data_IF_637255132237
#
_entry.id   IF_637255132237
#
_cell.length_a   1.000
_cell.length_b   1.000
_cell.length_c   1.000
_cell.angle_alpha   90.00
_cell.angle_beta   90.00
_cell.angle_gamma   90.00
#
_symmetry.space_group_name_H-M   'P 1'
#
loop_
_entity.id
_entity.type
_entity.pdbx_description
1 polymer ?
#
# COMPACT_ATOMS: atom_id res chain seq x y z
N UNK A 1 4.85 -53.77 -24.04
CA UNK A 1 5.92 -54.71 -24.50
C UNK A 1 6.08 -56.26 -24.02
N UNK A 2 5.78 -57.38 -24.98
CA UNK A 2 5.32 -58.65 -24.11
C UNK A 2 7.17 -59.18 -23.85
N UNK A 3 7.44 -59.40 -22.41
CA UNK A 3 8.45 -60.45 -22.00
C UNK A 3 9.03 -61.84 -22.40
N UNK A 4 10.10 -61.30 -23.39
CA UNK A 4 10.40 -62.44 -23.97
C UNK A 4 11.15 -63.32 -22.58
N UNK A 5 10.38 -64.47 -22.43
CA UNK A 5 10.97 -65.53 -21.18
C UNK A 5 11.86 -66.23 -22.34
N UNK A 6 12.75 -65.93 -22.18
CA UNK A 6 14.55 -66.82 -22.26
C UNK A 6 14.61 -68.05 -21.62
N UNK A 7 14.53 -68.98 -22.33
CA UNK A 7 14.22 -69.86 -21.35
C UNK A 7 16.38 -69.80 -20.58
N UNK A 8 16.24 -70.14 -19.32
CA UNK A 8 17.87 -70.23 -18.97
C UNK A 8 18.09 -71.59 -19.60
N UNK A 9 19.65 -71.58 -20.25
CA UNK A 9 19.90 -73.13 -20.46
C UNK A 9 20.38 -73.86 -19.35
N UNK A 10 19.92 -75.10 -20.06
CA UNK A 10 20.81 -75.91 -18.58
C UNK A 10 22.03 -75.97 -18.34
N UNK A 11 21.98 -75.81 -16.80
CA UNK A 11 23.27 -75.31 -16.20
C UNK A 11 24.57 -76.18 -16.35
N UNK A 12 25.56 -75.63 -17.20
CA UNK A 12 26.40 -76.44 -17.73
C UNK A 12 27.29 -77.00 -16.50
N UNK A 13 27.49 -76.68 -15.25
CA UNK A 13 27.70 -77.08 -14.38
C UNK A 13 27.24 -78.24 -13.85
N UNK A 14 25.51 -78.38 -13.88
CA UNK A 14 25.06 -79.74 -13.10
C UNK A 14 25.51 -80.77 -14.14
N UNK A 15 25.86 -81.17 -15.40
CA UNK A 15 26.13 -81.97 -16.42
C UNK A 15 27.56 -82.20 -16.22
N UNK A 16 27.81 -81.40 -15.94
CA UNK A 16 29.72 -81.83 -15.20
C UNK A 16 29.83 -82.39 -13.49
N UNK A 17 29.14 -82.24 -13.06
CA UNK A 17 28.57 -82.39 -11.58
C UNK A 17 28.31 -83.86 -11.68
N UNK A 18 27.19 -84.31 -12.30
CA UNK A 18 26.50 -85.37 -13.10
C UNK A 18 27.60 -86.20 -13.63
N UNK A 19 28.28 -86.24 -14.00
CA UNK A 19 29.33 -87.00 -14.99
C UNK A 19 30.32 -86.97 -13.61
N UNK A 20 31.01 -85.86 -12.92
CA UNK A 20 32.03 -86.77 -12.02
C UNK A 20 31.63 -87.36 -10.87
N UNK A 21 30.61 -87.35 -10.64
CA UNK A 21 29.48 -88.18 -9.68
C UNK A 21 29.38 -89.54 -10.25
N UNK A 22 29.12 -89.92 -11.17
CA UNK A 22 28.92 -91.07 -12.10
C UNK A 22 30.41 -91.97 -12.09
N UNK A 23 31.36 -91.05 -12.50
CA UNK A 23 32.82 -91.39 -13.10
C UNK A 23 33.24 -92.09 -11.63
N UNK A 24 33.28 -91.17 -10.50
CA UNK A 24 33.93 -91.88 -9.12
C UNK A 24 32.84 -92.86 -8.62
N UNK A 25 32.00 -92.85 -8.97
CA UNK A 25 31.06 -94.17 -8.72
C UNK A 25 31.51 -95.60 -9.57
N UNK A 26 32.42 -95.45 -10.45
CA UNK A 26 32.99 -96.37 -11.57
C UNK A 26 34.37 -96.93 -10.91
N UNK A 27 35.24 -95.86 -10.70
CA UNK A 27 36.56 -96.12 -10.31
C UNK A 27 36.35 -95.82 -8.90
N UNK A 28 37.46 -97.33 -8.14
CA UNK A 28 37.50 -97.34 -6.58
C UNK A 28 38.77 -96.56 -6.40
N UNK A 29 38.33 -96.25 -4.83
CA UNK A 29 40.04 -95.81 -4.10
C UNK A 29 40.16 -94.00 -4.55
N UNK A 30 41.16 -93.88 -4.12
CA UNK A 30 41.68 -92.19 -3.95
C UNK A 30 41.17 -91.18 -5.01
N UNK A 31 41.24 -92.10 -6.18
CA UNK A 31 40.80 -91.59 -7.30
C UNK A 31 38.84 -90.63 -7.41
N UNK A 32 37.96 -91.88 -6.93
CA UNK A 32 36.85 -91.69 -6.89
C UNK A 32 36.58 -90.76 -5.88
N UNK A 33 37.19 -90.42 -4.36
CA UNK A 33 37.01 -89.08 -3.77
C UNK A 33 37.29 -88.20 -4.32
N UNK A 34 38.52 -87.76 -5.11
CA UNK A 34 38.86 -86.61 -5.43
C UNK A 34 37.97 -86.03 -6.43
N UNK A 35 37.41 -86.89 -7.52
CA UNK A 35 36.23 -86.43 -8.43
C UNK A 35 34.35 -86.52 -7.42
N UNK A 36 34.57 -86.82 -6.09
CA UNK A 36 32.91 -86.48 -5.32
C UNK A 36 33.56 -85.08 -4.93
N UNK A 37 34.58 -85.26 -4.29
CA UNK A 37 35.16 -83.61 -3.65
C UNK A 37 35.52 -82.17 -4.51
N UNK A 38 35.44 -82.75 -5.96
CA UNK A 38 35.79 -81.91 -7.48
C UNK A 38 33.96 -81.19 -7.57
N UNK A 39 33.29 -82.50 -7.34
CA UNK A 39 31.84 -82.40 -7.99
C UNK A 39 31.41 -81.18 -6.81
N UNK A 40 31.59 -81.93 -5.48
CA UNK A 40 31.21 -80.56 -4.27
C UNK A 40 31.34 -79.92 -4.66
N UNK A 41 32.66 -79.50 -4.60
CA UNK A 41 33.64 -77.93 -5.32
C UNK A 41 32.73 -76.93 -6.09
N UNK A 42 32.47 -77.69 -7.18
CA UNK A 42 31.70 -77.08 -8.04
C UNK A 42 30.59 -76.50 -8.06
N UNK A 43 29.88 -77.76 -7.62
CA UNK A 43 28.29 -77.16 -6.61
C UNK A 43 28.33 -76.01 -5.74
N UNK A 44 29.10 -76.09 -4.91
CA UNK A 44 29.14 -74.98 -3.93
C UNK A 44 29.56 -73.27 -4.46
N UNK A 45 30.72 -73.85 -5.47
CA UNK A 45 31.39 -72.40 -6.08
C UNK A 45 30.22 -71.81 -7.08
N UNK A 46 29.37 -72.59 -7.80
CA UNK A 46 28.45 -72.37 -8.61
C UNK A 46 27.22 -72.22 -7.91
N UNK A 47 26.63 -71.99 -6.46
CA UNK A 47 25.63 -71.89 -5.80
C UNK A 47 26.00 -70.70 -5.16
N UNK A 48 27.15 -70.50 -5.03
CA UNK A 48 27.46 -69.28 -4.34
C UNK A 48 27.66 -67.78 -5.66
N UNK A 49 28.32 -68.31 -7.23
CA UNK A 49 28.07 -67.15 -8.19
C UNK A 49 27.20 -66.91 -8.22
N UNK A 50 25.60 -67.63 -8.58
CA UNK A 50 24.47 -67.75 -8.73
C UNK A 50 23.95 -66.56 -7.42
N UNK A 51 23.96 -66.81 -6.50
CA UNK A 51 23.38 -65.65 -4.93
C UNK A 51 24.56 -64.33 -5.42
N UNK A 52 25.65 -64.75 -5.63
CA UNK A 52 26.49 -63.12 -5.79
C UNK A 52 25.85 -62.36 -6.90
N UNK A 53 25.66 -63.08 -7.92
CA UNK A 53 25.05 -62.56 -9.55
C UNK A 53 23.82 -61.85 -8.71
N UNK A 54 23.08 -62.90 -8.44
CA UNK A 54 21.94 -62.26 -7.48
C UNK A 54 21.70 -60.77 -6.93
N UNK A 55 22.90 -60.88 -5.92
CA UNK A 55 23.01 -59.74 -4.93
C UNK A 55 23.04 -58.60 -5.41
N UNK A 56 24.48 -58.80 -6.98
CA UNK A 56 25.00 -57.79 -7.63
C UNK A 56 23.92 -57.21 -8.84
N UNK A 57 22.82 -57.39 -8.97
CA UNK A 57 21.75 -57.10 -10.14
C UNK A 57 20.64 -56.44 -9.34
N UNK A 58 19.99 -57.00 -7.78
CA UNK A 58 19.50 -56.22 -7.01
C UNK A 58 20.42 -55.19 -6.31
N UNK A 59 21.63 -55.05 -5.86
CA UNK A 59 22.20 -54.16 -5.48
C UNK A 59 22.61 -52.80 -6.80
N UNK A 60 22.78 -52.99 -8.17
CA UNK A 60 22.37 -52.10 -8.79
C UNK A 60 21.06 -51.35 -9.91
N UNK A 61 20.25 -52.90 -9.38
CA UNK A 61 18.83 -51.72 -9.66
C UNK A 61 18.38 -51.02 -8.97
N UNK A 62 19.39 -51.30 -7.36
CA UNK A 62 18.73 -50.10 -6.19
C UNK A 62 19.86 -48.92 -6.31
N UNK A 63 20.79 -49.22 -6.42
CA UNK A 63 21.42 -48.11 -6.92
C UNK A 63 21.24 -46.79 -8.31
N UNK A 64 20.48 -47.52 -9.21
CA UNK A 64 20.30 -46.84 -10.54
C UNK A 64 18.84 -45.79 -9.82
N UNK A 65 18.00 -46.64 -9.13
CA UNK A 65 16.89 -46.30 -8.34
C UNK A 65 17.25 -44.78 -7.45
N UNK A 66 18.45 -45.22 -6.59
CA UNK A 66 18.82 -44.08 -5.82
C UNK A 66 19.44 -43.20 -6.55
N UNK A 67 19.63 -43.30 -7.46
CA UNK A 67 20.55 -41.89 -8.29
C UNK A 67 19.12 -41.31 -8.68
N UNK A 68 18.43 -41.88 -9.26
CA UNK A 68 17.35 -41.15 -10.44
C UNK A 68 16.47 -40.21 -9.23
N UNK A 69 16.20 -41.36 -7.52
CA UNK A 69 15.33 -40.52 -6.37
C UNK A 69 16.39 -39.06 -6.48
N UNK A 70 17.49 -39.26 -5.91
CA UNK A 70 18.58 -38.26 -5.39
C UNK A 70 18.57 -36.83 -6.80
N UNK A 71 18.76 -37.45 -8.07
CA UNK A 71 18.38 -36.44 -9.50
C UNK A 71 17.27 -35.40 -9.47
N UNK A 72 16.46 -36.41 -8.66
CA UNK A 72 14.63 -35.86 -9.13
C UNK A 72 14.73 -34.64 -7.71
N UNK A 73 15.30 -35.11 -6.39
CA UNK A 73 15.39 -34.61 -5.50
C UNK A 73 15.98 -33.02 -5.26
N UNK A 74 17.14 -33.30 -6.53
CA UNK A 74 17.73 -31.86 -6.71
C UNK A 74 17.21 -30.89 -7.13
N UNK A 75 16.57 -31.50 -8.15
CA UNK A 75 15.93 -30.72 -9.40
C UNK A 75 14.67 -29.79 -8.93
N UNK A 76 14.05 -30.72 -7.59
CA UNK A 76 12.67 -30.67 -6.71
C UNK A 76 13.12 -29.35 -6.04
N UNK A 77 14.51 -29.69 -5.12
CA UNK A 77 15.11 -28.07 -4.34
C UNK A 77 15.73 -26.90 -4.77
N UNK A 78 16.08 -27.33 -6.13
CA UNK A 78 16.88 -26.41 -7.00
C UNK A 78 15.46 -25.38 -7.70
N UNK A 79 14.45 -25.83 -7.76
CA UNK A 79 13.37 -25.11 -8.14
C UNK A 79 12.33 -24.76 -6.86
N UNK A 80 12.34 -25.19 -5.75
CA UNK A 80 12.43 -24.91 -4.11
C UNK A 80 13.58 -23.07 -3.72
N UNK A 81 14.09 -23.13 -4.14
CA UNK A 81 15.28 -22.20 -3.85
C UNK A 81 14.86 -21.03 -5.11
N UNK A 82 14.89 -21.60 -6.30
CA UNK A 82 14.36 -20.35 -7.18
C UNK A 82 12.92 -19.60 -6.82
N UNK A 83 11.96 -19.87 -6.32
CA UNK A 83 10.71 -19.77 -5.83
C UNK A 83 10.84 -18.98 -4.82
N UNK A 84 11.62 -19.35 -3.75
CA UNK A 84 12.61 -18.71 -2.51
C UNK A 84 12.99 -17.07 -3.05
N UNK A 85 13.78 -17.22 -3.41
CA UNK A 85 14.15 -15.97 -4.17
C UNK A 85 13.50 -15.53 -5.08
N UNK A 86 12.60 -15.84 -5.86
CA UNK A 86 11.54 -15.30 -6.50
C UNK A 86 10.27 -14.58 -5.47
N UNK A 87 10.14 -14.99 -4.72
CA UNK A 87 9.38 -14.32 -3.52
C UNK A 87 9.71 -13.65 -2.90
N UNK A 88 11.05 -13.73 -2.22
CA UNK A 88 11.95 -12.65 -1.33
C UNK A 88 12.34 -11.49 -2.68
N UNK A 89 12.53 -11.43 -3.66
CA UNK A 89 12.39 -10.37 -4.21
C UNK A 89 10.70 -9.49 -4.75
N UNK A 90 10.02 -10.44 -4.79
CA UNK A 90 9.04 -9.54 -4.47
C UNK A 90 7.91 -8.49 -3.56
N UNK A 91 8.75 -9.71 -2.11
CA UNK A 91 8.47 -9.01 -0.87
C UNK A 91 9.20 -7.53 -0.87
N UNK A 92 10.33 -7.85 -1.19
CA UNK A 92 11.56 -6.71 -1.26
C UNK A 92 10.65 -5.31 -2.50
N UNK A 93 10.39 -5.91 -3.60
CA UNK A 93 9.57 -4.91 -4.25
C UNK A 93 8.81 -4.08 -3.35
N UNK A 94 7.45 -4.97 -3.05
CA UNK A 94 6.74 -4.47 -2.53
C UNK A 94 6.39 -3.76 -1.21
N UNK A 95 7.42 -4.17 -0.55
CA UNK A 95 7.46 -3.21 1.28
C UNK A 95 8.72 -2.07 0.58
N UNK A 96 9.39 -1.95 -0.55
CA UNK A 96 9.88 -0.59 -1.74
C UNK A 96 8.94 0.39 -1.82
N UNK A 97 7.68 -0.68 -2.73
CA UNK A 97 6.81 0.39 -2.87
C UNK A 97 6.02 1.10 -1.97
N UNK A 98 5.53 0.00 -0.85
CA UNK A 98 4.77 0.57 0.38
C UNK A 98 5.64 1.63 0.95
N UNK A 99 6.70 1.68 1.17
CA UNK A 99 7.85 2.61 2.03
C UNK A 99 7.52 3.82 0.99
N UNK A 100 7.48 3.81 0.06
CA UNK A 100 7.40 5.33 -1.17
C UNK A 100 6.20 5.64 -1.15
N UNK A 101 5.61 5.17 -1.08
CA UNK A 101 3.59 5.37 -1.27
C UNK A 101 3.60 5.90 0.27
N UNK A 102 3.88 5.41 1.43
CA UNK A 102 3.66 6.23 2.69
C UNK A 102 4.74 7.22 3.15
N UNK A 103 5.86 7.78 2.19
CA UNK A 103 6.78 8.89 1.85
C UNK A 103 6.06 9.67 1.65
N UNK A 104 5.39 9.35 0.47
CA UNK A 104 4.68 10.49 -0.56
C UNK A 104 3.44 10.95 0.55
N UNK A 105 2.56 9.90 1.08
CA UNK A 105 1.59 10.17 1.77
C UNK A 105 1.83 11.33 2.59
N UNK A 106 2.51 10.90 3.42
CA UNK A 106 3.47 11.82 4.52
C UNK A 106 3.96 13.39 4.21
N UNK A 107 4.42 13.45 2.78
CA UNK A 107 4.43 14.85 2.10
C UNK A 107 3.38 15.44 1.97
N UNK A 108 2.07 14.88 1.23
CA UNK A 108 1.31 15.38 1.21
C UNK A 108 0.40 15.83 2.52
N UNK A 109 0.14 15.13 3.46
CA UNK A 109 0.00 15.43 4.17
C UNK A 109 0.37 16.22 5.06
N UNK A 110 1.93 16.91 4.92
CA UNK A 110 2.36 17.83 5.44
C UNK A 110 2.09 19.24 4.82
N UNK A 111 1.84 18.92 3.27
CA UNK A 111 1.51 20.30 2.89
C UNK A 111 0.40 21.05 2.89
N UNK A 112 -0.66 19.98 3.62
CA UNK A 112 -1.48 20.11 3.80
C UNK A 112 -2.11 20.46 4.66
N UNK A 113 -1.15 20.23 5.69
CA UNK A 113 -1.31 20.77 7.38
C UNK A 113 -0.99 22.06 7.16
N UNK A 114 -0.04 22.29 6.55
CA UNK A 114 0.58 23.52 6.25
C UNK A 114 -0.25 25.14 5.84
N UNK A 115 -0.72 24.46 4.42
CA UNK A 115 -2.27 25.27 3.93
C UNK A 115 -3.29 25.47 5.18
N UNK A 116 -3.57 24.44 5.85
CA UNK A 116 -4.30 24.88 6.74
C UNK A 116 -3.81 25.31 8.02
N UNK A 117 -3.22 25.65 8.49
CA UNK A 117 -2.01 26.64 9.49
C UNK A 117 -2.23 27.99 8.92
N UNK A 118 -1.50 28.24 7.33
CA UNK A 118 -2.20 29.26 6.95
C UNK A 118 -3.13 30.15 6.64
N UNK A 119 -4.22 29.12 6.55
CA UNK A 119 -5.88 29.50 6.35
C UNK A 119 -5.90 30.16 7.47
N UNK A 120 -5.94 29.56 8.74
CA UNK A 120 -6.41 29.28 10.02
C UNK A 120 -5.75 30.77 10.28
N UNK A 121 -4.36 31.27 10.21
CA UNK A 121 -4.08 32.45 10.20
C UNK A 121 -4.33 33.47 9.63
N UNK A 122 -4.27 33.83 8.68
CA UNK A 122 -5.28 34.29 7.69
C UNK A 122 -6.64 34.69 8.16
N UNK A 123 -7.27 33.90 8.75
CA UNK A 123 -8.63 33.92 9.21
C UNK A 123 -8.73 34.68 10.46
N UNK A 124 -7.97 34.54 11.35
CA UNK A 124 -7.18 35.35 12.73
C UNK A 124 -7.09 36.58 12.03
N UNK A 125 -6.10 37.24 11.28
CA UNK A 125 -5.95 38.40 10.47
C UNK A 125 -7.30 39.13 10.42
N UNK A 126 -7.95 38.55 9.49
CA UNK A 126 -8.87 39.23 8.62
C UNK A 126 -9.84 38.98 9.78
N UNK A 127 -10.19 38.56 11.01
CA UNK A 127 -10.88 38.90 12.39
C UNK A 127 -10.39 39.86 12.88
N UNK A 128 -9.27 40.14 12.89
CA UNK A 128 -8.89 41.52 14.16
C UNK A 128 -9.10 42.37 12.94
N UNK A 129 -8.93 42.60 11.58
CA UNK A 129 -9.22 43.72 10.80
C UNK A 129 -10.66 43.69 11.08
N UNK A 130 -11.48 43.04 11.02
CA UNK A 130 -12.96 43.52 10.96
C UNK A 130 -13.36 43.97 12.22
N UNK A 131 -12.61 43.42 13.24
CA UNK A 131 -13.30 44.15 14.85
C UNK A 131 -12.32 45.27 14.57
N UNK A 132 -11.23 46.06 14.15
CA UNK A 132 -10.85 46.81 14.32
C UNK A 132 -11.59 47.99 13.21
N UNK A 133 -12.36 47.52 12.44
CA UNK A 133 -12.97 48.42 11.18
C UNK A 133 -14.40 48.41 11.93
N UNK A 134 -15.01 47.08 12.72
CA UNK A 134 -16.40 47.55 13.46
C UNK A 134 -15.98 48.19 14.67
N UNK A 135 -15.24 48.61 15.33
CA UNK A 135 -15.18 49.67 16.21
C UNK A 135 -14.28 51.35 15.58
N UNK A 136 -14.00 50.86 14.59
CA UNK A 136 -13.47 51.88 13.92
C UNK A 136 -14.85 52.90 13.24
N UNK A 137 -16.67 52.31 12.95
CA UNK A 137 -17.67 52.31 12.92
C UNK A 137 -18.45 52.30 13.74
N UNK A 138 -18.00 52.03 14.89
CA UNK A 138 -18.68 52.17 16.06
C UNK A 138 -18.86 53.56 16.79
N UNK A 139 -17.02 54.07 17.05
CA UNK A 139 -16.72 55.22 17.30
C UNK A 139 -17.01 56.41 16.59
N UNK A 140 -17.35 56.15 14.97
CA UNK A 140 -17.28 57.58 14.01
C UNK A 140 -19.35 57.34 14.28
N UNK A 141 -19.70 56.20 14.76
CA UNK A 141 -21.70 56.27 14.80
C UNK A 141 -22.05 56.99 16.41
N UNK A 142 -21.06 56.80 17.26
CA UNK A 142 -21.20 57.62 18.37
C UNK A 142 -20.55 59.03 18.11
N UNK A 143 -20.34 59.56 17.58
CA UNK A 143 -20.09 61.13 16.96
C UNK A 143 -21.08 61.55 15.77
N UNK A 144 -21.73 60.78 15.03
CA UNK A 144 -22.79 61.27 14.02
C UNK A 144 -24.18 60.34 14.32
N UNK A 145 -25.30 61.84 14.58
CA UNK A 145 -26.58 61.05 14.78
C UNK A 145 -26.85 61.22 13.45
N UNK A 146 -27.34 59.66 12.63
CA UNK A 146 -27.73 59.55 11.19
C UNK A 146 -29.56 59.95 11.62
N UNK A 147 -29.69 61.16 10.77
CA UNK A 147 -31.01 61.63 10.62
C UNK A 147 -31.45 61.56 9.26
N UNK A 148 -32.99 60.91 8.90
CA UNK A 148 -33.35 60.85 8.12
C UNK A 148 -33.64 61.78 6.66
N UNK A 149 -33.38 61.88 5.79
CA UNK A 149 -33.54 63.34 4.79
C UNK A 149 -35.04 64.06 5.19
N UNK A 150 -36.04 62.92 4.87
CA UNK A 150 -37.19 63.29 5.17
C UNK A 150 -37.35 64.25 6.65
N UNK A 151 -36.74 63.74 7.44
CA UNK A 151 -37.05 63.96 8.69
C UNK A 151 -36.18 65.76 9.05
N UNK A 152 -34.97 65.91 8.12
CA UNK A 152 -34.87 67.16 7.98
C UNK A 152 -35.22 68.53 6.72
N UNK A 153 -36.10 67.22 5.72
CA UNK A 153 -36.90 68.21 5.02
C UNK A 153 -38.01 68.54 5.95
N UNK A 154 -38.63 67.94 6.95
CA UNK A 154 -39.92 68.41 7.50
C UNK A 154 -39.28 69.40 8.40
N UNK A 155 -38.32 68.99 9.24
CA UNK A 155 -38.36 70.17 9.89
C UNK A 155 -37.92 71.29 9.31
N UNK A 156 -37.39 71.15 7.92
CA UNK A 156 -37.24 72.87 7.34
C UNK A 156 -38.46 73.37 7.04
N UNK A 157 -39.29 72.78 6.96
CA UNK A 157 -40.87 73.38 6.48
C UNK A 157 -41.17 73.89 7.83
N UNK A 158 -41.24 73.47 8.82
CA UNK A 158 -41.32 73.51 10.24
C UNK A 158 -41.14 75.09 10.82
N UNK A 159 -39.31 75.33 10.67
CA UNK A 159 -38.82 76.30 10.78
C UNK A 159 -39.54 77.81 9.76
N UNK A 160 -39.74 77.24 8.93
CA UNK A 160 -40.52 78.47 7.43
C UNK A 160 -41.91 78.76 8.48
N UNK A 161 -42.23 77.42 8.50
CA UNK A 161 -43.82 78.23 9.39
C UNK A 161 -43.47 78.75 10.30
N UNK A 162 -43.06 78.86 11.28
CA UNK A 162 -42.33 78.79 12.57
C UNK A 162 -42.11 80.74 12.49
N UNK A 163 -41.24 80.98 11.54
CA UNK A 163 -40.54 82.09 11.21
C UNK A 163 -41.54 82.91 10.45
N UNK A 164 -42.68 82.42 9.88
CA UNK A 164 -43.65 82.98 9.45
C UNK A 164 -44.78 83.58 10.29
N UNK A 165 -44.92 82.43 11.76
CA UNK A 165 -46.13 83.45 12.38
C UNK A 165 -45.17 84.02 13.53
N UNK A 166 -43.87 84.02 13.71
CA UNK A 166 -43.11 85.08 14.46
C UNK A 166 -43.21 86.39 13.87
N UNK A 167 -43.02 86.20 12.26
CA UNK A 167 -42.91 87.95 11.60
C UNK A 167 -44.38 88.47 11.68
N UNK A 168 -45.68 87.82 11.76
CA UNK A 168 -46.73 88.06 12.16
C UNK A 168 -47.16 88.89 13.35
N UNK A 169 -46.50 87.89 14.30
CA UNK A 169 -46.80 88.58 15.81
C UNK A 169 -45.91 89.67 16.30
N UNK A 170 -44.93 90.02 15.49
CA UNK A 170 -44.08 90.83 15.66
C UNK A 170 -42.72 90.85 17.07
N UNK A 171 -42.42 89.15 16.67
CA UNK A 171 -40.99 88.66 17.67
C UNK A 171 -40.16 88.58 16.69
N UNK A 172 -39.00 89.59 16.49
CA UNK A 172 -37.95 89.45 15.40
C UNK A 172 -37.01 88.46 16.34
N UNK A 173 -36.74 88.10 17.30
CA UNK A 173 -35.81 87.26 18.22
C UNK A 173 -36.31 85.67 17.96
N UNK A 174 -37.33 85.70 18.18
CA UNK A 174 -37.89 83.84 17.54
C UNK A 174 -38.04 83.93 16.18
N UNK A 175 -38.22 84.89 15.51
CA UNK A 175 -38.19 84.68 13.61
C UNK A 175 -36.59 84.36 13.26
N UNK A 176 -35.45 85.27 13.77
CA UNK A 176 -34.40 85.62 13.36
C UNK A 176 -33.68 84.09 13.85
N UNK A 177 -34.26 83.46 15.46
CA UNK A 177 -33.69 82.16 15.46
C UNK A 177 -34.50 80.75 15.39
N UNK A 178 -35.29 80.95 13.98
CA UNK A 178 -36.23 80.02 12.95
C UNK A 178 -35.66 80.12 11.62
N UNK A 179 -35.28 81.57 11.67
CA UNK A 179 -34.92 81.42 9.98
C UNK A 179 -32.93 80.84 10.27
N UNK A 180 -32.36 81.03 11.44
CA UNK A 180 -30.97 80.36 11.15
C UNK A 180 -30.96 79.19 11.76
N UNK A 181 -32.44 78.25 12.37
CA UNK A 181 -32.97 76.79 12.44
C UNK A 181 -32.89 76.34 11.08
N UNK A 182 -33.27 77.12 10.34
CA UNK A 182 -33.96 76.95 8.55
C UNK A 182 -32.33 76.73 7.81
N UNK A 183 -31.44 77.84 7.92
CA UNK A 183 -30.72 78.00 7.10
C UNK A 183 -29.60 76.93 7.84
N UNK A 184 -29.09 76.37 9.00
CA UNK A 184 -28.62 75.42 9.12
C UNK A 184 -28.90 74.18 8.85
N UNK A 185 -30.42 73.47 8.90
CA UNK A 185 -30.56 72.25 7.91
C UNK A 185 -30.33 72.43 6.40
N UNK A 186 -30.76 73.52 5.84
CA UNK A 186 -30.12 74.41 4.15
C UNK A 186 -28.87 73.55 4.08
N UNK A 187 -27.59 73.68 4.97
CA UNK A 187 -26.36 73.77 5.15
C UNK A 187 -26.29 72.36 4.92
N UNK A 188 -27.07 71.38 5.64
CA UNK A 188 -26.89 70.14 6.06
C UNK A 188 -27.33 69.17 4.74
N UNK A 189 -28.63 69.59 4.27
CA UNK A 189 -28.91 68.84 3.19
C UNK A 189 -28.68 69.32 1.91
N UNK A 190 -27.41 70.23 1.61
CA UNK A 190 -27.05 70.60 0.51
C UNK A 190 -25.27 70.03 1.01
N UNK A 191 -25.09 69.71 1.77
CA UNK A 191 -23.63 68.75 2.38
C UNK A 191 -23.97 67.48 1.82
N UNK A 192 -24.86 67.13 2.05
CA UNK A 192 -25.58 65.62 1.08
C UNK A 192 -25.61 65.56 -0.07
N UNK A 193 -26.03 66.33 -0.45
CA UNK A 193 -26.02 66.70 -2.29
C UNK A 193 -24.73 66.68 -2.88
N UNK A 194 -23.54 67.15 -2.29
CA UNK A 194 -21.85 66.70 -2.73
C UNK A 194 -21.20 65.76 -2.59
N UNK A 195 -21.64 64.90 -1.65
CA UNK A 195 -21.05 63.65 -1.22
C UNK A 195 -21.64 62.39 -2.31
N UNK A 196 -23.05 62.77 -2.56
CA UNK A 196 -23.52 62.02 -3.52
C UNK A 196 -23.12 61.43 -4.94
N UNK A 197 -22.25 62.92 -5.75
CA UNK A 197 -21.91 63.09 -6.67
C UNK A 197 -20.35 62.99 -6.51
N UNK A 198 -19.53 62.17 -6.16
CA UNK A 198 -17.88 61.74 -6.04
C UNK A 198 -18.22 60.31 -5.99
#
# INVERSE_FOLDING_TARGET
MSATVVPLPPNPSSETIDFLRRMASMVSGRNGEMLLRAARMIESLSQRAMSAERFYHQAQEESTRSTELREAAELASDAMVGQIEALRAQLAEVTAAAAAERSAFDAERGKLIGLMQHAESHIGKLTSELETLRASVDSFNETVVSVPIEALRLARTQFDYLSSCFARRGDPISQAMSEIGGFAIDQALTAKKTADKG
#
